data_IF_541454125180
#
_entry.id   IF_541454125180
#
_cell.length_a   1.000
_cell.length_b   1.000
_cell.length_c   1.000
_cell.angle_alpha   90.00
_cell.angle_beta   90.00
_cell.angle_gamma   90.00
#
_symmetry.space_group_name_H-M   'P 1'
#
loop_
_entity.id
_entity.type
_entity.pdbx_description
1 polymer ?
#
# COMPACT_ATOMS: atom_id res chain seq x y z
N UNK A 1 3.82 -6.72 -12.56
CA UNK A 1 3.68 -5.70 -11.65
C UNK A 1 5.41 -5.60 -12.30
N UNK A 2 4.81 -3.86 -12.72
CA UNK A 2 6.63 -3.25 -13.11
C UNK A 2 7.18 -3.44 -11.96
N UNK A 3 8.75 -3.68 -11.26
CA UNK A 3 8.88 -3.43 -10.32
C UNK A 3 10.45 -3.79 -10.76
N UNK A 4 11.18 -2.26 -11.26
CA UNK A 4 12.39 -2.41 -12.17
C UNK A 4 13.76 -2.44 -10.80
N UNK A 5 14.36 -3.36 -10.84
CA UNK A 5 15.31 -3.68 -9.90
C UNK A 5 16.19 -2.11 -9.46
N UNK A 6 15.96 -1.33 -9.99
CA UNK A 6 16.80 0.44 -10.25
C UNK A 6 15.58 1.34 -10.11
N UNK A 7 15.16 2.04 -8.92
CA UNK A 7 14.20 2.98 -9.50
C UNK A 7 14.65 4.39 -9.92
N UNK A 8 15.37 4.21 -11.09
CA UNK A 8 16.29 6.02 -11.37
C UNK A 8 15.20 5.77 -12.57
N UNK A 9 14.85 7.19 -13.36
CA UNK A 9 14.24 7.26 -14.24
C UNK A 9 14.73 6.69 -15.48
N UNK A 10 16.16 6.70 -15.91
CA UNK A 10 16.73 5.35 -17.25
C UNK A 10 15.81 4.24 -17.01
N UNK A 11 16.19 3.58 -15.58
CA UNK A 11 15.61 2.38 -15.52
C UNK A 11 14.26 2.02 -16.07
N UNK A 12 13.61 3.12 -15.14
CA UNK A 12 12.44 3.17 -15.58
C UNK A 12 11.46 3.49 -16.88
N UNK A 13 12.37 3.90 -17.45
CA UNK A 13 12.06 4.53 -19.47
C UNK A 13 12.22 3.33 -20.04
N UNK A 14 13.09 2.91 -19.72
CA UNK A 14 14.04 1.75 -20.49
C UNK A 14 12.46 0.28 -20.57
N UNK A 15 12.35 0.48 -19.08
CA UNK A 15 11.48 -0.54 -18.70
C UNK A 15 9.80 -0.40 -19.85
N UNK A 16 9.60 0.90 -19.30
CA UNK A 16 8.35 1.29 -19.40
C UNK A 16 7.98 1.64 -21.22
N UNK A 17 9.10 2.46 -21.60
CA UNK A 17 9.09 2.93 -22.54
C UNK A 17 9.71 2.54 -23.98
N UNK A 18 10.94 1.86 -23.40
CA UNK A 18 12.03 0.64 -24.32
C UNK A 18 12.91 2.43 -24.64
N UNK A 19 13.16 3.44 -23.98
CA UNK A 19 13.74 4.57 -24.20
C UNK A 19 14.70 5.08 -22.89
N UNK A 20 16.12 5.50 -23.09
CA UNK A 20 16.99 5.92 -22.49
C UNK A 20 17.35 7.44 -22.26
N UNK A 21 17.74 7.69 -21.19
CA UNK A 21 17.98 9.37 -20.73
C UNK A 21 19.38 9.64 -22.01
N UNK A 22 19.78 10.71 -22.35
CA UNK A 22 20.72 11.50 -22.61
C UNK A 22 21.79 11.35 -21.80
N UNK A 23 22.94 11.36 -22.13
CA UNK A 23 24.49 10.98 -21.22
C UNK A 23 24.51 12.41 -21.16
N UNK A 24 24.26 12.52 -19.72
CA UNK A 24 24.68 13.88 -19.03
C UNK A 24 25.50 14.06 -17.74
N UNK A 25 26.22 13.56 -16.92
CA UNK A 25 26.63 13.74 -15.83
C UNK A 25 26.45 14.24 -15.06
N UNK A 26 25.51 14.10 -13.63
CA UNK A 26 24.64 15.53 -12.89
C UNK A 26 25.56 15.83 -11.77
N UNK A 27 26.75 15.45 -11.81
CA UNK A 27 27.98 15.91 -10.68
C UNK A 27 28.45 17.14 -11.29
N UNK A 28 28.78 16.94 -12.79
CA UNK A 28 29.68 17.75 -13.44
C UNK A 28 28.70 19.01 -14.64
N UNK A 29 27.29 19.04 -14.11
CA UNK A 29 26.26 19.65 -14.84
C UNK A 29 26.84 21.26 -14.99
N UNK A 30 27.31 21.90 -14.01
CA UNK A 30 27.60 23.08 -14.21
C UNK A 30 28.67 23.34 -15.07
N UNK A 31 30.16 22.53 -15.84
CA UNK A 31 31.08 22.94 -16.30
C UNK A 31 30.45 22.45 -17.71
N UNK A 32 29.38 21.25 -17.92
CA UNK A 32 28.65 21.25 -19.15
C UNK A 32 28.00 21.78 -19.84
N UNK A 33 27.57 22.85 -18.59
CA UNK A 33 26.40 23.96 -19.29
C UNK A 33 27.50 25.22 -19.62
N UNK A 34 28.66 25.50 -18.84
CA UNK A 34 29.73 26.77 -19.87
C UNK A 34 30.21 25.67 -20.51
N UNK A 35 30.51 24.46 -20.94
CA UNK A 35 30.86 24.25 -22.83
C UNK A 35 29.73 24.16 -23.44
N UNK A 36 28.74 23.24 -23.22
CA UNK A 36 27.42 23.14 -24.37
C UNK A 36 25.88 23.59 -23.41
N UNK A 37 25.91 24.81 -23.27
CA UNK A 37 24.33 25.04 -22.99
C UNK A 37 22.96 24.09 -23.40
N UNK A 38 23.16 24.04 -24.87
CA UNK A 38 21.98 23.65 -26.03
C UNK A 38 22.24 21.63 -25.65
N UNK A 39 23.38 21.18 -25.11
CA UNK A 39 23.17 19.65 -24.55
C UNK A 39 22.41 19.68 -23.19
N UNK A 40 22.91 20.22 -22.58
CA UNK A 40 21.84 20.53 -20.87
C UNK A 40 20.85 20.84 -21.28
N UNK A 41 19.99 21.31 -21.86
CA UNK A 41 18.90 21.96 -22.43
C UNK A 41 18.05 20.56 -23.12
N UNK A 42 18.63 20.31 -24.08
CA UNK A 42 18.10 18.51 -24.40
C UNK A 42 17.95 17.98 -23.49
N UNK A 43 19.30 17.79 -22.71
CA UNK A 43 19.07 16.72 -21.27
C UNK A 43 17.85 16.75 -20.11
N UNK A 44 17.35 17.95 -19.68
CA UNK A 44 16.69 18.97 -19.35
C UNK A 44 14.99 18.58 -19.69
N UNK A 45 15.07 18.67 -21.00
CA UNK A 45 13.50 18.82 -21.83
C UNK A 45 13.56 16.72 -22.04
N UNK A 46 14.15 16.22 -22.22
CA UNK A 46 14.18 14.66 -22.14
C UNK A 46 13.52 14.33 -20.88
N UNK A 47 14.58 14.54 -20.13
CA UNK A 47 14.13 14.15 -18.51
C UNK A 47 12.74 14.27 -18.45
N UNK A 48 12.37 15.45 -18.78
CA UNK A 48 10.88 15.80 -18.23
C UNK A 48 9.34 15.79 -19.08
N UNK A 49 10.31 15.06 -20.81
CA UNK A 49 9.31 14.61 -21.44
C UNK A 49 9.09 12.83 -20.69
N UNK A 50 10.27 12.07 -21.02
CA UNK A 50 10.41 10.68 -20.07
C UNK A 50 8.88 10.44 -19.02
N UNK A 51 9.66 11.83 -17.82
CA UNK A 51 8.73 11.52 -17.01
C UNK A 51 7.05 11.66 -17.17
N UNK A 52 6.88 12.57 -17.96
CA UNK A 52 5.43 12.72 -18.59
C UNK A 52 4.68 11.40 -19.22
N UNK A 53 5.57 11.00 -19.82
CA UNK A 53 5.36 10.12 -20.86
C UNK A 53 5.10 8.79 -20.48
N UNK A 54 5.79 8.11 -18.47
CA UNK A 54 6.43 7.19 -18.46
C UNK A 54 4.56 7.48 -17.51
N UNK A 55 4.35 8.80 -16.77
CA UNK A 55 3.18 9.18 -15.99
C UNK A 55 1.87 8.56 -16.73
N UNK A 56 2.04 8.52 -17.98
CA UNK A 56 0.89 8.51 -18.99
C UNK A 56 0.88 6.96 -19.25
N UNK A 57 2.23 6.41 -19.58
CA UNK A 57 2.13 4.89 -19.90
C UNK A 57 1.71 3.50 -19.03
N UNK A 58 1.87 4.39 -17.47
CA UNK A 58 1.49 3.58 -16.62
C UNK A 58 -0.09 3.75 -15.54
N UNK A 59 -0.27 4.71 -16.75
CA UNK A 59 -2.38 5.30 -16.63
C UNK A 59 -2.26 5.96 -14.91
N UNK A 60 -1.28 6.40 -13.94
CA UNK A 60 -1.21 6.42 -12.68
C UNK A 60 -2.54 7.43 -12.43
N UNK A 61 -2.29 8.51 -13.45
CA UNK A 61 -4.20 9.19 -12.67
C UNK A 61 -4.98 8.78 -13.18
N UNK A 62 -5.17 8.14 -14.33
CA UNK A 62 -6.91 7.60 -14.81
C UNK A 62 -6.88 6.17 -13.12
N UNK A 63 -5.76 5.43 -12.98
CA UNK A 63 -6.36 4.70 -11.60
C UNK A 63 -6.49 5.41 -10.33
N UNK A 64 -5.59 6.68 -10.40
CA UNK A 64 -5.45 7.99 -8.72
C UNK A 64 -7.39 8.10 -9.38
N UNK A 65 -7.84 8.59 -9.98
CA UNK A 65 -9.18 9.08 -10.69
C UNK A 65 -10.10 7.73 -9.82
N UNK A 66 -9.80 6.62 -10.52
CA UNK A 66 -10.84 5.78 -10.40
C UNK A 66 -10.58 5.64 -8.31
N UNK A 67 -9.49 5.43 -8.18
CA UNK A 67 -9.30 4.92 -6.35
C UNK A 67 -10.06 6.41 -5.95
N UNK A 68 -10.02 7.57 -6.39
CA UNK A 68 -10.33 8.84 -5.74
C UNK A 68 -12.05 8.15 -5.89
N UNK A 69 -12.73 7.97 -6.81
CA UNK A 69 -13.69 7.82 -7.28
C UNK A 69 -14.93 6.87 -6.09
N UNK A 70 -13.85 5.73 -5.70
CA UNK A 70 -14.26 4.42 -5.02
C UNK A 70 -14.15 4.86 -3.00
N UNK A 71 -13.11 5.30 -2.69
CA UNK A 71 -12.54 5.62 -2.18
C UNK A 71 -13.14 7.08 -1.32
N UNK A 72 -13.99 7.95 -2.60
CA UNK A 72 -14.16 9.36 -2.25
C UNK A 72 -13.44 10.32 -0.99
N UNK A 73 -12.01 10.00 -1.30
CA UNK A 73 -10.76 10.98 -1.01
C UNK A 73 -10.63 12.19 -2.03
N UNK A 74 -10.33 12.89 -1.85
CA UNK A 74 -9.52 13.71 -3.35
C UNK A 74 -8.54 13.00 -3.95
N UNK A 75 -8.27 13.33 -5.47
CA UNK A 75 -7.23 12.82 -5.98
C UNK A 75 -5.44 13.06 -5.18
N UNK A 76 -5.13 14.09 -4.82
CA UNK A 76 -4.30 14.75 -3.82
C UNK A 76 -4.06 13.13 -2.85
N UNK A 77 -5.13 13.23 -1.85
CA UNK A 77 -4.99 12.30 -0.56
C UNK A 77 -4.82 10.63 -0.96
N UNK A 78 -5.48 10.17 -3.13
CA UNK A 78 -5.01 9.26 -2.81
C UNK A 78 -4.40 8.69 -3.62
N UNK A 79 -3.07 10.08 -4.17
CA UNK A 79 -1.84 9.89 -4.96
C UNK A 79 -0.76 9.97 -3.31
N UNK A 80 -0.82 10.76 -2.29
CA UNK A 80 -0.40 10.66 -1.22
C UNK A 80 0.03 9.65 -0.01
N UNK A 81 -1.47 9.63 -0.51
CA UNK A 81 -1.54 8.51 1.05
C UNK A 81 -1.49 6.82 1.35
N UNK A 82 -1.23 6.01 2.16
CA UNK A 82 -1.01 4.67 1.50
C UNK A 82 -2.53 3.86 2.05
N UNK A 83 -2.75 2.87 1.18
CA UNK A 83 -3.55 1.80 1.32
C UNK A 83 -4.92 1.88 2.28
N UNK A 84 -3.98 2.39 3.48
CA UNK A 84 -5.17 2.41 4.87
C UNK A 84 -5.64 3.63 4.93
N UNK A 85 -5.05 4.39 4.46
CA UNK A 85 -6.39 5.60 4.25
C UNK A 85 -7.23 5.49 3.18
N UNK A 86 -7.50 4.87 2.22
CA UNK A 86 -8.36 4.56 1.60
C UNK A 86 -9.32 3.26 2.05
N UNK A 87 -8.82 2.24 2.71
CA UNK A 87 -9.26 1.16 3.64
C UNK A 87 -10.49 1.71 4.87
N UNK A 88 -9.73 3.32 5.77
CA UNK A 88 -10.21 3.80 6.47
C UNK A 88 -11.52 4.71 5.94
N UNK A 89 -11.46 5.33 4.56
CA UNK A 89 -12.65 6.32 4.32
C UNK A 89 -13.47 5.45 3.62
N UNK A 90 -13.46 3.35 3.22
CA UNK A 90 -14.17 3.30 3.08
C UNK A 90 -15.19 2.48 4.19
N UNK A 91 -14.30 1.89 5.40
CA UNK A 91 -14.87 1.70 6.53
C UNK A 91 -15.97 2.40 7.03
N UNK A 92 -15.45 3.97 7.25
CA UNK A 92 -16.03 5.16 7.99
C UNK A 92 -17.34 5.37 7.08
N UNK A 93 -17.22 5.72 5.50
CA UNK A 93 -18.48 5.44 5.02
C UNK A 93 -19.54 4.11 5.21
N UNK A 94 -19.07 3.15 5.46
CA UNK A 94 -19.80 1.80 5.60
C UNK A 94 -20.25 1.54 6.68
N UNK A 95 -19.62 1.92 7.82
CA UNK A 95 -20.19 2.30 9.39
C UNK A 95 -21.30 3.43 9.27
N UNK A 96 -21.19 4.64 8.60
CA UNK A 96 -22.35 5.75 8.77
C UNK A 96 -23.57 4.83 7.87
N UNK A 97 -23.51 5.13 6.60
CA UNK A 97 -24.52 4.09 6.12
C UNK A 97 -25.19 2.89 6.70
N UNK A 98 -24.83 2.30 7.80
CA UNK A 98 -25.38 0.85 8.78
C UNK A 98 -25.40 1.71 10.21
N UNK A 99 -25.18 3.26 10.36
CA UNK A 99 -25.89 3.86 11.60
C UNK A 99 -24.58 3.30 12.68
N UNK A 100 -23.72 2.65 12.49
CA UNK A 100 -22.14 2.26 13.48
C UNK A 100 -21.48 3.43 13.62
N UNK A 101 -21.11 3.80 15.06
CA UNK A 101 -20.08 4.45 15.74
C UNK A 101 -19.25 4.20 15.62
N UNK A 102 -17.91 4.56 14.53
CA UNK A 102 -16.50 4.13 14.44
C UNK A 102 -16.00 5.13 15.71
N UNK A 103 -14.80 4.09 16.58
CA UNK A 103 -14.21 4.83 17.86
C UNK A 103 -12.73 5.53 16.79
N UNK A 104 -13.33 7.24 17.82
CA UNK A 104 -11.92 7.88 17.02
C UNK A 104 -11.06 7.02 17.64
N UNK A 105 -9.79 7.01 16.45
CA UNK A 105 -8.42 6.27 17.21
C UNK A 105 -7.61 7.85 17.82
N UNK A 106 -7.67 7.47 18.80
CA UNK A 106 -6.90 8.34 19.83
C UNK A 106 -5.54 8.56 19.03
N UNK A 107 -4.78 9.39 18.90
CA UNK A 107 -3.32 9.70 19.14
C UNK A 107 -3.07 8.58 19.96
N UNK A 108 -2.87 7.31 19.83
CA UNK A 108 -1.36 7.06 20.05
C UNK A 108 -1.28 5.14 20.15
N UNK A 109 -0.58 4.82 19.62
CA UNK A 109 0.31 3.70 19.40
C UNK A 109 1.23 4.83 20.82
N UNK A 110 1.33 3.90 21.78
CA UNK A 110 2.29 4.48 22.68
C UNK A 110 3.21 3.68 22.84
N UNK A 111 4.19 4.64 22.41
CA UNK A 111 6.27 3.84 22.74
C UNK A 111 5.77 2.91 23.80
N UNK A 112 5.60 1.79 23.70
CA UNK A 112 5.71 0.45 24.30
C UNK A 112 4.63 -0.93 24.18
N UNK A 113 3.90 -0.78 23.12
CA UNK A 113 2.81 -1.61 22.82
C UNK A 113 3.62 -2.24 21.50
N UNK A 114 4.78 -2.77 21.85
CA UNK A 114 5.01 -3.39 20.93
C UNK A 114 3.69 -4.66 20.40
N UNK A 115 3.33 -5.15 19.48
CA UNK A 115 2.21 -5.74 18.92
C UNK A 115 3.10 -7.39 18.61
N UNK A 116 3.03 -8.33 19.67
CA UNK A 116 3.63 -9.31 19.21
C UNK A 116 3.68 -9.98 18.09
N UNK A 117 4.23 -10.23 16.95
CA UNK A 117 4.05 -10.61 15.09
C UNK A 117 3.75 -12.51 15.84
N UNK A 118 3.32 -12.70 14.54
CA UNK A 118 2.90 -14.37 14.34
C UNK A 118 4.17 -14.96 14.32
N UNK A 119 3.99 -16.54 15.00
CA UNK A 119 4.68 -17.48 14.84
C UNK A 119 5.49 -17.19 13.57
N UNK A 120 6.69 -17.19 13.46
CA UNK A 120 7.92 -17.33 12.09
C UNK A 120 8.27 -18.60 12.41
N UNK A 121 8.00 -19.74 11.62
CA UNK A 121 8.94 -21.40 11.66
C UNK A 121 10.10 -20.88 11.14
N UNK A 122 11.00 -21.58 11.71
CA UNK A 122 12.60 -21.35 11.63
C UNK A 122 12.36 -22.57 10.19
N UNK A 123 13.07 -21.89 9.04
CA UNK A 123 13.79 -23.23 7.92
C UNK A 123 14.54 -23.73 8.14
N UNK A 124 14.24 -25.16 7.51
CA UNK A 124 15.24 -26.29 7.54
C UNK A 124 15.90 -26.05 6.11
N UNK A 125 16.98 -25.80 5.97
CA UNK A 125 17.68 -25.94 3.94
C UNK A 125 17.65 -27.14 3.85
N UNK A 126 17.25 -27.54 2.68
CA UNK A 126 17.51 -28.91 2.33
C UNK A 126 16.66 -29.26 0.61
N UNK A 127 17.06 -30.34 0.10
CA UNK A 127 16.12 -30.24 -1.02
C UNK A 127 14.98 -31.62 -0.59
N UNK A 128 13.85 -31.37 -0.91
CA UNK A 128 12.52 -31.76 -0.39
C UNK A 128 11.83 -32.16 -1.91
N UNK A 129 11.63 -33.25 -1.98
CA UNK A 129 10.54 -33.90 -2.87
C UNK A 129 9.16 -33.89 -2.75
N UNK A 130 8.52 -33.87 -3.60
CA UNK A 130 7.15 -33.96 -3.22
C UNK A 130 6.29 -32.60 -2.33
N UNK A 131 6.91 -31.53 -2.82
CA UNK A 131 6.22 -29.99 -1.87
C UNK A 131 5.28 -29.92 -2.02
N UNK A 132 4.37 -29.79 -1.46
CA UNK A 132 2.43 -28.93 -1.70
C UNK A 132 2.65 -27.56 -0.95
N UNK A 133 2.67 -26.15 -1.47
CA UNK A 133 2.25 -24.98 -0.87
C UNK A 133 0.78 -24.91 -0.42
N UNK A 134 -0.24 -24.75 0.55
CA UNK A 134 -0.91 -24.26 1.04
C UNK A 134 -0.79 -22.93 1.61
N UNK A 135 -2.00 -21.83 1.32
CA UNK A 135 -2.05 -20.49 2.00
C UNK A 135 -3.63 -20.25 2.20
N UNK A 136 -3.56 -19.92 3.22
CA UNK A 136 -5.23 -19.28 3.63
C UNK A 136 -5.60 -17.96 3.06
N UNK A 137 -6.69 -18.14 2.21
CA UNK A 137 -7.38 -17.22 1.48
C UNK A 137 -7.71 -15.67 2.16
N UNK A 138 -6.89 -15.03 2.21
CA UNK A 138 -7.09 -13.32 2.98
C UNK A 138 -7.47 -14.11 4.45
N UNK A 139 -6.10 -14.77 4.85
CA UNK A 139 -6.64 -15.06 6.84
C UNK A 139 -6.83 -14.22 7.82
N UNK A 140 -6.77 -13.17 7.51
CA UNK A 140 -7.07 -12.27 8.61
C UNK A 140 -8.29 -11.82 8.45
N UNK A 141 -8.66 -11.55 7.37
CA UNK A 141 -10.08 -10.55 6.76
C UNK A 141 -11.00 -11.72 7.57
N UNK A 142 -11.17 -13.35 6.97
CA UNK A 142 -11.45 -14.37 6.47
C UNK A 142 -11.86 -14.33 8.53
N UNK A 143 -10.76 -14.70 9.05
CA UNK A 143 -10.95 -14.95 10.77
C UNK A 143 -11.84 -13.95 11.11
N UNK A 144 -11.62 -12.95 10.80
CA UNK A 144 -12.32 -11.21 11.65
C UNK A 144 -13.94 -11.75 11.25
N UNK A 145 -14.17 -12.19 9.78
CA UNK A 145 -15.70 -12.47 9.62
C UNK A 145 -15.86 -13.51 10.28
N UNK A 146 -15.33 -14.62 10.49
CA UNK A 146 -15.96 -15.73 10.68
C UNK A 146 -16.00 -15.80 12.29
N UNK A 147 -14.98 -15.06 13.28
CA UNK A 147 -15.39 -15.18 14.31
C UNK A 147 -16.27 -13.95 15.12
N UNK A 148 -16.63 -13.03 13.93
CA UNK A 148 -17.37 -11.80 14.39
C UNK A 148 -16.32 -10.81 15.31
N UNK A 149 -15.17 -10.52 14.76
CA UNK A 149 -14.62 -9.79 15.87
C UNK A 149 -14.39 -8.53 15.38
N UNK A 150 -14.94 -7.54 16.51
CA UNK A 150 -15.17 -6.27 16.23
C UNK A 150 -15.07 -5.43 17.33
N UNK A 151 -14.90 -3.96 17.23
CA UNK A 151 -14.79 -3.00 18.67
C UNK A 151 -16.48 -3.50 19.23
N UNK A 152 -17.16 -3.35 18.31
CA UNK A 152 -18.85 -3.47 18.92
C UNK A 152 -19.07 -4.72 18.79
N UNK A 153 -18.89 -5.80 19.25
CA UNK A 153 -18.84 -7.13 19.52
C UNK A 153 -17.67 -7.11 20.48
N UNK A 154 -16.94 -6.64 21.15
CA UNK A 154 -16.33 -7.18 22.35
C UNK A 154 -16.59 -6.67 23.57
N UNK A 155 -16.93 -7.62 24.49
CA UNK A 155 -18.02 -7.77 25.30
C UNK A 155 -17.34 -9.56 25.95
N UNK A 156 -17.34 -9.05 27.45
CA UNK A 156 -16.86 -9.89 28.38
C UNK A 156 -17.71 -11.17 28.63
N UNK A 157 -18.71 -11.15 28.38
CA UNK A 157 -19.79 -12.23 28.28
C UNK A 157 -19.78 -12.94 26.57
N UNK A 158 -18.65 -12.26 25.89
CA UNK A 158 -19.07 -13.04 24.68
C UNK A 158 -18.25 -14.53 24.69
N UNK A 159 -19.50 -15.19 23.69
CA UNK A 159 -19.14 -16.31 23.55
C UNK A 159 -17.68 -17.40 22.73
N UNK A 160 -17.12 -16.42 22.00
CA UNK A 160 -16.26 -16.42 21.20
C UNK A 160 -14.72 -16.00 21.82
N UNK A 161 -13.85 -17.10 22.67
CA UNK A 161 -12.84 -16.13 23.25
C UNK A 161 -11.64 -16.67 22.44
N UNK A 162 -10.81 -15.61 22.28
CA UNK A 162 -9.54 -15.51 21.46
C UNK A 162 -8.32 -16.65 22.48
N UNK A 163 -7.34 -16.97 22.47
CA UNK A 163 -6.21 -17.23 23.00
C UNK A 163 -5.94 -16.11 24.46
N UNK A 164 -6.22 -14.81 23.93
CA UNK A 164 -5.19 -14.25 24.98
C UNK A 164 -6.74 -13.82 25.88
N UNK A 165 -7.61 -14.19 26.07
CA UNK A 165 -9.09 -14.22 26.93
C UNK A 165 -9.14 -13.54 26.81
N UNK A 166 -9.10 -12.32 25.11
CA UNK A 166 -10.89 -11.34 24.92
C UNK A 166 -11.68 -11.88 24.25
N UNK A 167 -12.85 -12.23 24.55
CA UNK A 167 -13.77 -12.60 24.54
C UNK A 167 -14.73 -11.39 23.61
N UNK A 168 -15.48 -11.98 22.07
CA UNK A 168 -16.50 -11.77 21.67
C UNK A 168 -17.82 -12.33 21.51
N UNK A 169 -18.58 -11.32 21.22
CA UNK A 169 -20.04 -11.73 20.61
C UNK A 169 -20.29 -12.88 19.55
N UNK A 170 -21.13 -13.63 19.87
CA UNK A 170 -21.70 -14.89 18.47
C UNK A 170 -22.50 -13.73 17.72
N UNK A 171 -22.67 -14.40 16.07
CA UNK A 171 -23.10 -13.53 15.35
C UNK A 171 -24.70 -13.56 15.24
N UNK A 172 -24.95 -14.41 16.38
CA UNK A 172 -26.42 -14.31 16.95
C UNK A 172 -27.38 -13.36 17.90
N UNK A 173 -26.14 -12.53 18.06
CA UNK A 173 -26.41 -11.51 18.66
C UNK A 173 -26.17 -10.27 17.77
N UNK A 174 -27.63 -9.36 17.82
CA UNK A 174 -27.60 -8.41 17.20
C UNK A 174 -27.52 -7.53 18.04
N UNK A 175 -26.07 -6.01 18.22
CA UNK A 175 -25.87 -4.85 18.70
C UNK A 175 -26.60 -4.13 18.01
#
# INVERSE_FOLDING_TARGET
>A
ELRPKQETLNAVSMQVLGETKLDVDPRHIDDEWKSDSGKVMRYCTKDAELALRILLAVETLRKGMDLAAVSKLSLEDVLTSGSSQLADSLLIRAADRAHVAVPQMGRRIRDGDQIEGGYVHDLKPGLYHWVCVLDFKSMYPSTIIAKNICFTTLDPSGTIVAPSGTAFLSKDVRV
#
